data_IF_245522929801
#
_entry.id   IF_245522929801
#
_cell.length_a   1.000
_cell.length_b   1.000
_cell.length_c   1.000
_cell.angle_alpha   90.00
_cell.angle_beta   90.00
_cell.angle_gamma   90.00
#
_symmetry.space_group_name_H-M   'P 1'
#
loop_
_entity.id
_entity.type
_entity.pdbx_description
1 polymer ?
#
# COMPACT_ATOMS: atom_id res chain seq x y z
N UNK A 1 14.87 -7.66 4.34
CA UNK A 1 16.15 -6.96 4.62
C UNK A 1 15.48 -5.72 3.98
N UNK A 2 14.64 -5.24 3.74
CA UNK A 2 14.45 -3.46 3.53
C UNK A 2 14.08 -3.08 4.95
N UNK A 3 13.53 -3.67 5.81
CA UNK A 3 13.06 -3.07 6.49
C UNK A 3 13.95 -2.95 8.24
N UNK A 4 15.00 -3.91 7.72
CA UNK A 4 15.87 -4.20 8.59
C UNK A 4 16.82 -3.03 8.45
N UNK A 5 17.25 -3.23 7.08
CA UNK A 5 18.37 -2.04 6.53
C UNK A 5 17.81 -0.65 6.99
N UNK A 6 16.22 -0.59 6.90
CA UNK A 6 16.75 1.24 6.96
C UNK A 6 16.08 1.25 8.22
N UNK A 7 15.92 0.91 9.55
CA UNK A 7 15.79 1.07 10.83
C UNK A 7 16.85 1.35 11.25
N UNK A 8 18.03 -0.13 10.43
CA UNK A 8 19.40 0.58 10.87
C UNK A 8 19.99 2.00 10.43
N UNK A 9 19.65 2.62 9.78
CA UNK A 9 19.96 3.44 9.22
C UNK A 9 19.34 5.05 9.69
N UNK A 10 18.06 5.12 10.16
CA UNK A 10 17.20 5.02 10.83
C UNK A 10 17.63 5.69 12.64
N UNK A 11 18.21 6.87 13.13
CA UNK A 11 18.11 7.25 14.43
C UNK A 11 16.77 7.43 15.04
N UNK A 12 16.82 6.57 16.15
CA UNK A 12 15.36 6.38 16.77
C UNK A 12 14.55 7.15 17.06
N UNK A 13 15.90 8.35 17.69
CA UNK A 13 15.58 9.19 18.59
C UNK A 13 14.68 10.45 18.00
N UNK A 14 14.56 10.55 16.75
CA UNK A 14 13.93 11.19 16.05
C UNK A 14 12.86 10.64 14.87
N UNK A 15 12.27 9.62 15.39
CA UNK A 15 11.46 9.16 14.86
C UNK A 15 9.68 9.88 15.35
N UNK A 16 9.26 10.41 14.86
CA UNK A 16 7.87 10.99 15.08
C UNK A 16 7.08 9.83 14.84
N UNK A 17 6.70 9.56 13.68
CA UNK A 17 5.48 8.36 12.96
C UNK A 17 5.90 7.32 11.83
N UNK A 18 5.67 6.77 11.83
CA UNK A 18 5.35 5.62 10.75
C UNK A 18 3.86 5.02 10.10
N UNK A 19 3.65 5.48 8.78
CA UNK A 19 2.51 5.01 8.39
C UNK A 19 2.41 4.16 7.23
N UNK A 20 1.54 3.41 7.05
CA UNK A 20 1.84 2.32 5.76
C UNK A 20 0.12 2.78 4.90
N UNK A 21 0.85 2.78 3.62
CA UNK A 21 -0.58 2.84 2.70
C UNK A 21 0.00 2.19 1.14
N UNK A 22 -1.07 1.44 0.92
CA UNK A 22 -1.15 1.20 -1.05
C UNK A 22 -0.22 2.33 -1.87
N UNK A 23 0.09 1.45 -2.55
CA UNK A 23 0.44 2.29 -3.64
C UNK A 23 -0.78 2.11 -4.26
N UNK A 24 -1.23 3.44 -4.87
CA UNK A 24 -1.96 3.59 -5.82
C UNK A 24 -2.17 4.62 -6.59
N UNK A 25 -2.33 4.50 -7.67
CA UNK A 25 -2.21 5.88 -9.38
C UNK A 25 -3.34 5.64 -9.78
N UNK A 26 -3.27 7.43 -10.41
CA UNK A 26 -4.43 7.37 -11.31
C UNK A 26 -4.52 6.85 -12.76
N UNK A 27 -5.16 6.20 -13.66
CA UNK A 27 -4.88 5.07 -14.26
C UNK A 27 -4.56 6.22 -15.32
N UNK A 28 -4.62 7.39 -15.67
CA UNK A 28 -4.78 8.10 -16.75
C UNK A 28 -2.81 8.39 -16.35
N UNK A 29 -2.01 8.48 -15.72
CA UNK A 29 -0.41 8.10 -15.00
C UNK A 29 -0.30 6.84 -15.13
N UNK A 30 -0.82 5.66 -14.91
CA UNK A 30 -0.40 4.29 -15.14
C UNK A 30 -0.54 3.93 -16.53
N UNK A 31 -1.48 4.04 -17.26
CA UNK A 31 -1.74 3.73 -18.62
C UNK A 31 -0.36 4.55 -19.60
N UNK A 32 -0.24 6.04 -18.98
CA UNK A 32 0.90 6.30 -19.45
C UNK A 32 2.56 6.13 -19.18
N UNK A 33 2.49 5.29 -18.16
CA UNK A 33 3.78 5.13 -17.93
C UNK A 33 4.60 3.46 -18.52
N UNK A 34 2.90 2.96 -18.56
CA UNK A 34 2.97 1.01 -19.13
C UNK A 34 3.10 1.31 -20.69
N UNK A 35 2.72 2.57 -21.08
CA UNK A 35 2.69 2.78 -22.71
C UNK A 35 4.55 3.35 -22.96
N UNK A 36 5.43 4.27 -21.71
CA UNK A 36 6.48 4.04 -21.50
C UNK A 36 7.76 3.22 -20.94
N UNK A 37 7.25 2.35 -20.21
CA UNK A 37 7.96 1.72 -19.54
C UNK A 37 7.43 0.27 -20.14
N UNK A 38 7.29 -0.25 -20.47
CA UNK A 38 6.67 -1.58 -20.69
C UNK A 38 6.80 -2.89 -20.43
N UNK A 39 8.19 -3.13 -20.27
CA UNK A 39 9.20 -4.07 -19.26
C UNK A 39 9.19 -3.85 -18.11
N UNK A 40 8.81 -3.00 -17.08
CA UNK A 40 9.08 -2.32 -15.68
C UNK A 40 8.16 -3.93 -15.19
N UNK A 41 8.89 -4.11 -14.49
CA UNK A 41 7.92 -5.34 -13.62
C UNK A 41 6.94 -5.09 -12.60
N UNK A 42 7.26 -3.50 -12.33
CA UNK A 42 6.68 -2.86 -11.15
C UNK A 42 5.30 -2.35 -11.90
N UNK A 43 5.08 -2.16 -13.27
CA UNK A 43 3.99 -1.89 -14.42
C UNK A 43 3.15 -3.50 -14.33
N UNK A 44 3.96 -4.58 -14.32
CA UNK A 44 3.08 -6.09 -14.79
C UNK A 44 2.83 -6.91 -13.68
N UNK A 45 2.66 -6.13 -12.00
CA UNK A 45 2.10 -7.12 -11.55
C UNK A 45 0.63 -6.79 -11.65
N UNK A 46 0.04 -7.48 -10.91
CA UNK A 46 -1.50 -8.17 -10.68
C UNK A 46 -2.23 -7.01 -9.92
N UNK A 47 -2.17 -5.99 -10.93
CA UNK A 47 -2.77 -4.06 -10.06
C UNK A 47 -4.54 -4.59 -10.94
N UNK A 48 -5.20 -3.83 -10.32
CA UNK A 48 -6.53 -3.82 -11.15
C UNK A 48 -7.02 -2.18 -10.95
N UNK A 49 -7.74 -1.88 -12.02
CA UNK A 49 -7.91 -0.43 -11.71
C UNK A 49 -9.54 -0.43 -11.40
N UNK A 50 -9.63 0.28 -10.33
CA UNK A 50 -11.18 0.78 -9.81
C UNK A 50 -11.33 1.81 -9.46
N UNK A 51 -12.56 2.32 -9.57
CA UNK A 51 -13.06 3.91 -9.65
C UNK A 51 -11.80 4.94 -10.57
N UNK A 52 -10.95 4.91 -11.23
CA UNK A 52 -10.29 5.66 -11.70
C UNK A 52 -8.79 5.84 -11.35
N UNK A 53 -8.54 4.55 -10.32
CA UNK A 53 -7.45 4.66 -9.60
C UNK A 53 -6.70 2.83 -9.69
N UNK A 54 -5.48 3.10 -10.08
CA UNK A 54 -5.07 1.33 -10.10
C UNK A 54 -4.16 1.41 -9.06
N UNK A 55 -4.00 0.01 -9.03
CA UNK A 55 -3.22 -0.62 -7.62
C UNK A 55 -3.77 -1.83 -7.01
N UNK A 56 -3.20 -2.73 -6.19
CA UNK A 56 -3.39 -4.14 -5.83
C UNK A 56 -4.54 -4.18 -6.09
N UNK A 57 -5.29 -5.68 -6.01
CA UNK A 57 -6.71 -5.97 -5.63
C UNK A 57 -6.66 -6.11 -4.18
N UNK A 58 -7.55 -6.15 -3.71
CA UNK A 58 -8.14 -6.45 -2.60
C UNK A 58 -7.61 -7.14 -1.52
N UNK A 59 -7.53 -8.65 -2.01
CA UNK A 59 -7.21 -9.43 -1.33
C UNK A 59 -5.90 -9.12 -1.05
N UNK A 60 -5.10 -9.43 -2.19
CA UNK A 60 -3.58 -8.87 -2.01
C UNK A 60 -2.77 -8.29 -1.48
N UNK A 61 -3.75 -6.88 -1.39
CA UNK A 61 -3.75 -5.40 -0.75
C UNK A 61 -3.60 -6.03 0.72
N UNK A 62 -4.44 -6.64 0.96
CA UNK A 62 -4.83 -6.66 2.75
C UNK A 62 -3.86 -7.89 2.99
N UNK A 63 -3.36 -8.62 2.29
CA UNK A 63 -2.36 -9.56 2.53
C UNK A 63 -0.92 -9.00 2.97
N UNK A 64 -0.66 -7.84 2.03
CA UNK A 64 1.16 -6.88 1.73
C UNK A 64 0.45 -6.08 2.92
N UNK A 65 -0.82 -5.65 3.29
CA UNK A 65 -0.55 -4.52 4.32
C UNK A 65 -0.05 -4.86 5.73
N UNK A 66 -1.11 -6.08 5.96
CA UNK A 66 -0.89 -7.71 6.89
C UNK A 66 0.81 -7.63 7.26
N UNK A 67 1.19 -8.12 6.27
CA UNK A 67 2.79 -8.36 6.27
C UNK A 67 4.00 -7.32 6.61
N UNK A 68 3.39 -5.90 5.68
CA UNK A 68 4.16 -4.47 6.41
C UNK A 68 3.62 -4.53 7.92
N UNK A 69 2.43 -4.55 8.30
CA UNK A 69 2.60 -3.79 9.61
C UNK A 69 3.31 -4.66 10.65
N UNK A 70 3.12 -6.35 10.35
CA UNK A 70 3.69 -6.77 11.06
C UNK A 70 5.77 -7.03 11.47
N UNK A 71 5.93 -6.36 10.09
CA UNK A 71 7.29 -6.30 9.93
C UNK A 71 7.93 -4.60 10.97
N UNK A 72 6.95 -4.07 10.54
CA UNK A 72 6.93 -2.68 10.81
C UNK A 72 7.20 -2.43 12.34
N UNK A 73 6.37 -3.35 13.40
CA UNK A 73 6.14 -3.51 14.41
C UNK A 73 7.35 -4.36 15.31
N UNK A 74 7.85 -4.94 14.35
CA UNK A 74 9.59 -5.62 14.96
C UNK A 74 10.56 -4.75 14.97
N UNK A 75 10.72 -3.32 14.74
CA UNK A 75 11.27 -2.72 14.23
C UNK A 75 10.90 -0.85 15.31
N UNK A 76 9.75 -0.75 15.40
CA UNK A 76 9.14 0.30 16.05
C UNK A 76 8.18 -0.16 17.36
N UNK A 77 7.91 0.90 18.44
CA UNK A 77 7.58 1.20 19.21
C UNK A 77 5.51 0.68 18.38
N UNK A 78 4.54 0.32 18.91
CA UNK A 78 3.18 0.56 18.22
C UNK A 78 2.58 1.83 18.37
N UNK A 79 3.29 2.81 19.34
CA UNK A 79 2.71 4.14 19.10
C UNK A 79 3.11 5.03 18.64
N UNK A 80 4.12 4.74 17.45
CA UNK A 80 4.37 5.26 16.80
C UNK A 80 3.84 5.01 15.17
N UNK A 81 3.30 3.59 15.35
CA UNK A 81 2.30 3.41 14.34
C UNK A 81 1.19 3.74 13.65
N UNK A 82 1.08 4.81 12.81
CA UNK A 82 -0.21 5.44 12.62
C UNK A 82 -0.84 4.80 11.25
N UNK A 83 -2.00 4.65 11.30
CA UNK A 83 -2.53 3.92 10.07
C UNK A 83 -3.04 5.02 8.97
N UNK A 84 -2.61 5.09 7.87
CA UNK A 84 -3.21 5.94 6.90
C UNK A 84 -4.41 5.65 6.36
N UNK A 85 -5.04 7.29 5.94
CA UNK A 85 -6.45 6.99 5.70
C UNK A 85 -6.51 6.02 4.40
N UNK A 86 -6.09 5.59 3.54
CA UNK A 86 -6.11 4.87 2.21
C UNK A 86 -6.03 3.15 2.81
N UNK A 87 -5.55 3.30 4.50
CA UNK A 87 -6.03 1.49 5.12
C UNK A 87 -7.16 1.75 5.42
N UNK A 88 -7.89 2.50 5.61
CA UNK A 88 -9.18 2.22 6.35
C UNK A 88 -10.09 1.17 4.88
N UNK A 89 -10.69 0.20 5.88
CA UNK A 89 -11.29 -1.13 4.55
C UNK A 89 -12.30 -0.09 3.91
N UNK A 90 -12.71 0.06 2.34
CA UNK A 90 -13.38 0.57 1.81
C UNK A 90 -14.79 0.39 2.55
N UNK A 91 -15.77 0.85 2.75
CA UNK A 91 -16.92 0.50 3.00
C UNK A 91 -17.34 -0.36 2.48
N UNK A 92 -18.51 -1.71 2.88
CA UNK A 92 -18.87 -2.51 2.09
C UNK A 92 -19.76 -1.98 0.96
N UNK A 93 -19.56 -2.42 -0.11
CA UNK A 93 -20.27 -2.16 -1.09
C UNK A 93 -22.15 -2.32 -0.47
N UNK A 94 -22.57 -1.33 -1.56
CA UNK A 94 -23.78 -0.98 -0.92
C UNK A 94 -24.52 -2.45 -1.61
N UNK A 95 -25.36 -2.53 -0.61
CA UNK A 95 -26.49 -4.27 -0.25
C UNK A 95 -26.62 -4.01 -2.27
N UNK A 96 -26.59 -5.33 -2.85
CA UNK A 96 -27.30 -5.15 -4.38
C UNK A 96 -28.63 -5.18 -4.34
N UNK A 97 -29.18 -3.81 -4.68
CA UNK A 97 -30.68 -3.95 -4.31
C UNK A 97 -31.75 -5.14 -5.51
N UNK A 98 -31.83 -6.17 -4.57
CA UNK A 98 -32.22 -7.31 -5.30
C UNK A 98 -34.01 -6.53 -4.96
N UNK A 99 -34.95 -6.30 -6.28
CA UNK A 99 -36.18 -5.95 -6.09
C UNK A 99 -36.80 -5.03 -6.57
#
# INVERSE_FOLDING_TARGET
RLFAQVFETLQSDGLHSVSLGPLRLASGIFHSMERLFPEEPLLAGPLEEIEGTVGYGRELEEEIQAFCVEELLRHIPRELFVPSLSALPSPPAPPSGDG
#
